data_IF_805723100705
#
_entry.id   IF_805723100705
#
_cell.length_a   1.000
_cell.length_b   1.000
_cell.length_c   1.000
_cell.angle_alpha   90.00
_cell.angle_beta   90.00
_cell.angle_gamma   90.00
#
_symmetry.space_group_name_H-M   'P 1'
#
loop_
_entity.id
_entity.type
_entity.pdbx_description
1 polymer ?
#
# COMPACT_ATOMS: atom_id res chain seq x y z
N UNK A 1 6.90 6.98 18.33
CA UNK A 1 5.76 6.50 17.92
C UNK A 1 5.99 6.39 17.05
N UNK A 2 5.48 5.54 15.86
CA UNK A 2 5.92 5.43 14.45
C UNK A 2 5.00 6.22 13.98
N UNK A 3 5.31 7.15 12.90
CA UNK A 3 4.51 8.08 11.96
C UNK A 3 4.40 9.27 13.29
N UNK A 4 4.35 10.56 13.35
CA UNK A 4 4.34 11.66 14.03
C UNK A 4 3.41 12.06 14.30
N UNK A 5 2.34 12.48 12.68
CA UNK A 5 0.64 13.19 13.33
C UNK A 5 -0.14 11.99 13.38
N UNK A 6 0.20 10.08 13.29
CA UNK A 6 -0.52 9.28 13.66
C UNK A 6 -0.76 8.52 12.36
N UNK A 7 -1.79 7.61 12.62
CA UNK A 7 -2.24 6.61 11.17
C UNK A 7 -3.14 6.33 10.87
N UNK A 8 -3.91 6.77 9.85
CA UNK A 8 -4.89 5.83 9.11
C UNK A 8 -5.51 6.16 7.69
N UNK A 9 -6.56 6.17 7.83
CA UNK A 9 -7.37 6.33 6.09
C UNK A 9 -8.06 7.44 6.14
N UNK A 10 -7.65 7.61 4.96
CA UNK A 10 -9.11 8.52 4.50
C UNK A 10 -9.71 7.90 3.52
N UNK A 11 -11.31 7.57 3.12
CA UNK A 11 -11.98 7.07 2.39
C UNK A 11 -12.99 8.36 1.90
N UNK A 12 -13.36 7.98 0.40
CA UNK A 12 -14.23 8.80 -0.44
C UNK A 12 -14.23 8.48 -2.01
N UNK A 13 -14.74 9.79 -2.79
CA UNK A 13 -14.63 8.94 -4.22
C UNK A 13 -13.48 9.61 -4.90
N UNK A 14 -12.94 8.75 -5.62
CA UNK A 14 -11.44 9.82 -6.64
C UNK A 14 -12.19 11.09 -7.31
N UNK A 15 -11.97 12.13 -7.08
CA UNK A 15 -11.81 13.33 -7.21
C UNK A 15 -10.94 13.93 -8.90
N UNK A 16 -9.63 13.37 -8.64
CA UNK A 16 -8.69 13.41 -9.84
C UNK A 16 -7.47 12.58 -9.43
N UNK A 17 -7.08 12.15 -10.57
CA UNK A 17 -5.69 11.81 -10.59
C UNK A 17 -4.46 12.28 -11.71
N UNK A 18 -3.04 12.80 -11.36
CA UNK A 18 -2.29 13.22 -11.66
C UNK A 18 -0.47 12.61 -11.19
N UNK A 19 0.30 12.88 -12.00
CA UNK A 19 1.64 12.74 -12.42
C UNK A 19 2.39 13.79 -11.33
N UNK A 20 3.05 13.63 -10.14
CA UNK A 20 4.34 15.06 -10.51
C UNK A 20 4.54 15.50 -11.54
N UNK A 21 5.48 16.33 -11.92
CA UNK A 21 6.01 16.95 -12.70
C UNK A 21 7.42 15.64 -12.66
N UNK A 22 8.18 15.24 -14.31
CA UNK A 22 9.19 14.84 -14.18
C UNK A 22 10.65 15.02 -13.45
N UNK A 23 11.02 14.35 -13.12
CA UNK A 23 12.54 14.31 -11.74
C UNK A 23 13.03 14.55 -12.40
N UNK A 24 14.85 14.68 -12.16
CA UNK A 24 15.90 14.91 -12.85
C UNK A 24 16.40 13.51 -13.48
N UNK A 25 15.27 12.32 -13.46
CA UNK A 25 15.86 10.61 -13.61
C UNK A 25 14.69 10.57 -14.87
N UNK A 26 13.87 11.11 -15.38
CA UNK A 26 13.03 10.91 -16.19
C UNK A 26 11.68 9.89 -15.59
N UNK A 27 11.56 10.17 -14.21
CA UNK A 27 10.56 9.71 -13.51
C UNK A 27 9.65 10.25 -12.58
N UNK A 28 8.81 9.96 -11.99
CA UNK A 28 7.60 10.48 -10.77
C UNK A 28 8.21 10.42 -9.24
N UNK A 29 7.87 11.20 -8.45
CA UNK A 29 8.01 11.20 -7.37
C UNK A 29 6.97 10.49 -6.25
N UNK A 30 5.61 10.96 -6.97
CA UNK A 30 4.50 10.63 -6.46
C UNK A 30 3.59 10.40 -7.67
N UNK A 31 2.84 9.66 -7.77
CA UNK A 31 1.27 9.37 -7.85
C UNK A 31 0.26 10.28 -7.09
N UNK A 32 -0.41 11.05 -7.53
CA UNK A 32 -1.07 12.43 -6.57
C UNK A 32 -2.87 11.65 -7.19
N UNK A 33 -3.22 11.33 -6.27
CA UNK A 33 -5.00 10.84 -5.86
C UNK A 33 -5.57 12.08 -5.23
N UNK A 34 -6.38 12.39 -5.30
CA UNK A 34 -7.42 13.56 -5.05
C UNK A 34 -8.73 12.47 -4.58
N UNK A 35 -9.05 12.38 -3.07
CA UNK A 35 -9.83 11.74 -2.59
C UNK A 35 -11.21 12.75 -2.14
N UNK A 36 -12.45 12.78 -2.74
CA UNK A 36 -13.70 13.68 -2.59
C UNK A 36 -14.23 13.31 -1.10
N UNK A 37 -14.07 13.86 -0.28
CA UNK A 37 -14.75 13.45 1.08
C UNK A 37 -15.90 14.32 1.68
N UNK A 38 -16.79 14.15 2.73
CA UNK A 38 -17.36 15.31 3.28
C UNK A 38 -17.06 17.38 3.25
N UNK A 39 -15.86 16.83 3.73
CA UNK A 39 -14.32 17.63 4.55
C UNK A 39 -13.89 18.37 3.39
N UNK A 40 -14.16 17.89 1.98
CA UNK A 40 -13.07 18.47 1.39
C UNK A 40 -12.28 17.49 0.37
N UNK A 41 -11.36 17.86 -0.21
CA UNK A 41 -10.31 17.06 -1.69
C UNK A 41 -9.35 16.50 -0.52
N UNK A 42 -8.92 15.22 0.05
CA UNK A 42 -7.76 15.16 0.40
C UNK A 42 -6.92 14.98 -0.75
N UNK A 43 -5.29 15.77 -0.31
CA UNK A 43 -4.45 15.28 -1.70
C UNK A 43 -3.57 14.29 -1.27
N UNK A 44 -3.34 13.16 -1.97
CA UNK A 44 -2.98 11.95 -1.49
C UNK A 44 -1.63 11.49 -1.97
N UNK A 45 -0.65 12.04 -1.70
CA UNK A 45 0.54 11.74 -2.62
C UNK A 45 1.41 10.08 -2.49
N UNK A 46 1.18 9.29 -3.43
CA UNK A 46 1.53 7.61 -3.24
C UNK A 46 2.99 7.80 -3.88
N UNK A 47 3.96 7.37 -2.70
CA UNK A 47 5.48 7.31 -2.79
C UNK A 47 5.56 5.82 -3.82
N UNK A 48 6.40 6.36 -4.82
CA UNK A 48 6.58 5.51 -6.16
C UNK A 48 8.04 5.76 -6.65
N UNK A 49 9.04 6.72 -6.10
CA UNK A 49 10.41 6.51 -6.41
C UNK A 49 11.05 7.58 -5.14
N UNK A 50 12.26 7.32 -5.05
CA UNK A 50 13.08 7.67 -3.96
C UNK A 50 13.76 9.04 -4.66
N UNK A 51 14.21 9.67 -4.11
CA UNK A 51 15.37 10.99 -4.17
C UNK A 51 16.31 10.83 -4.76
N UNK A 52 17.12 9.47 -4.13
CA UNK A 52 18.47 9.49 -4.00
C UNK A 52 18.74 8.22 -4.62
N UNK A 53 17.94 7.20 -5.24
CA UNK A 53 17.91 6.00 -5.75
C UNK A 53 16.94 6.01 -7.09
N UNK A 54 17.49 5.60 -8.36
CA UNK A 54 16.60 5.68 -9.61
C UNK A 54 16.10 4.02 -9.85
N UNK A 55 15.11 3.92 -9.69
CA UNK A 55 14.30 2.48 -9.94
C UNK A 55 14.27 1.80 -8.34
N UNK A 56 14.06 2.53 -7.95
CA UNK A 56 13.87 2.76 -6.13
C UNK A 56 13.00 1.97 -5.53
N UNK A 57 11.40 1.66 -6.76
CA UNK A 57 10.41 1.41 -6.43
C UNK A 57 9.93 -0.07 -6.25
N UNK A 58 9.41 -0.70 -5.56
CA UNK A 58 8.81 -2.13 -5.58
C UNK A 58 7.18 -1.66 -5.09
N UNK A 59 6.48 -2.80 -5.82
CA UNK A 59 5.05 -2.95 -5.70
C UNK A 59 4.43 -4.51 -6.15
N UNK A 60 3.12 -3.87 -5.60
CA UNK A 60 2.43 -5.33 -6.35
C UNK A 60 0.76 -5.02 -5.99
N UNK A 61 -0.31 -5.83 -6.81
CA UNK A 61 -1.38 -5.13 -6.48
C UNK A 61 -1.98 -6.24 -6.26
N UNK A 62 -2.31 -6.95 -4.72
CA UNK A 62 -3.19 -7.78 -3.79
C UNK A 62 -4.77 -7.69 -4.12
N UNK A 63 -5.85 -8.85 -4.63
CA UNK A 63 -6.58 -8.83 -5.41
C UNK A 63 -7.27 -9.44 -3.79
N UNK A 64 -7.80 -8.46 -3.04
CA UNK A 64 -8.61 -8.69 -1.45
C UNK A 64 -9.82 -9.37 -1.94
N UNK A 65 -10.59 -9.15 -2.56
CA UNK A 65 -12.03 -9.63 -2.97
C UNK A 65 -13.05 -8.98 -2.00
N UNK A 66 -14.15 -9.73 -1.81
CA UNK A 66 -15.54 -9.17 -1.09
C UNK A 66 -14.65 -9.28 0.45
N UNK A 67 -14.15 -8.20 1.52
CA UNK A 67 -13.34 -8.06 2.64
C UNK A 67 -14.21 -7.35 3.25
N UNK A 68 -14.15 -7.34 4.27
CA UNK A 68 -14.54 -5.91 5.95
C UNK A 68 -13.24 -4.86 5.71
N UNK A 69 -11.97 -5.89 5.44
CA UNK A 69 -10.83 -4.67 6.47
C UNK A 69 -11.29 -4.84 7.88
N UNK A 70 -11.90 -6.04 8.35
CA UNK A 70 -11.73 -5.48 10.29
C UNK A 70 -12.52 -4.06 10.71
N UNK A 71 -13.22 -4.09 9.30
CA UNK A 71 -14.61 -2.99 9.24
C UNK A 71 -14.25 -1.84 9.05
N UNK A 72 -13.52 -1.24 8.41
CA UNK A 72 -12.80 -0.59 7.78
C UNK A 72 -13.62 -0.08 6.53
N UNK A 73 -13.94 -0.87 5.70
CA UNK A 73 -15.45 -0.63 4.66
C UNK A 73 -16.51 -0.22 4.93
N UNK A 74 -16.74 -0.65 6.66
CA UNK A 74 -18.20 0.14 6.91
C UNK A 74 -18.42 1.48 7.39
N UNK A 75 -16.91 2.34 7.60
CA UNK A 75 -16.72 3.36 7.89
C UNK A 75 -17.27 4.58 6.49
N UNK A 76 -17.68 5.67 7.40
CA UNK A 76 -17.89 6.43 6.53
C UNK A 76 -17.02 7.26 5.87
N UNK A 77 -17.47 8.27 4.76
CA UNK A 77 -16.33 8.90 3.62
C UNK A 77 -15.77 10.28 4.95
N UNK A 78 -14.64 10.34 4.62
CA UNK A 78 -13.68 11.18 5.66
C UNK A 78 -12.42 10.40 6.47
N UNK A 79 -11.65 11.15 7.15
CA UNK A 79 -10.59 11.03 7.86
C UNK A 79 -10.89 9.74 8.75
N UNK A 80 -10.59 9.19 9.35
CA UNK A 80 -10.54 8.05 10.47
C UNK A 80 -8.97 7.69 10.77
N UNK A 81 -8.70 8.16 11.89
CA UNK A 81 -7.28 7.66 12.80
C UNK A 81 -7.70 5.71 13.31
N UNK A 82 -6.71 5.21 12.84
CA UNK A 82 -6.29 3.65 13.05
C UNK A 82 -5.37 3.68 14.40
N UNK A 83 -5.64 2.75 15.32
CA UNK A 83 -4.35 2.59 16.21
C UNK A 83 -3.60 1.41 15.28
N UNK A 84 -2.33 1.70 15.71
CA UNK A 84 -1.21 0.83 14.52
C UNK A 84 -1.35 -0.64 15.83
N UNK A 85 -2.85 -1.67 15.69
CA UNK A 85 -2.56 -3.06 15.21
C UNK A 85 -2.97 -4.04 15.06
N UNK A 86 -3.06 -4.95 15.26
CA UNK A 86 -3.82 -5.89 13.89
C UNK A 86 -5.20 -5.74 14.03
N UNK A 87 -5.82 -5.17 14.82
CA UNK A 87 -7.59 -5.25 15.04
C UNK A 87 -8.27 -4.11 14.43
N UNK A 88 -7.45 -3.10 14.53
CA UNK A 88 -8.11 -1.59 14.04
C UNK A 88 -8.79 -1.64 12.58
N UNK A 89 -7.76 -2.26 11.58
CA UNK A 89 -7.84 -1.69 10.39
C UNK A 89 -6.62 -1.59 9.60
N UNK A 90 -5.86 -1.45 10.89
CA UNK A 90 -4.30 -1.16 10.27
C UNK A 90 -3.57 -2.22 9.14
N UNK A 91 -2.89 -1.31 8.44
CA UNK A 91 -1.56 -2.49 7.43
C UNK A 91 -0.29 -2.68 7.76
N UNK A 92 -0.39 -3.92 7.76
CA UNK A 92 1.05 -4.35 7.93
C UNK A 92 1.38 -5.34 6.74
N UNK A 93 2.23 -4.93 5.78
CA UNK A 93 2.90 -5.52 4.63
C UNK A 93 3.50 -7.08 4.87
N UNK A 94 3.90 -7.50 6.01
CA UNK A 94 4.84 -8.33 6.79
C UNK A 94 3.90 -9.15 6.96
N UNK A 95 3.06 -8.36 8.46
CA UNK A 95 2.17 -9.44 9.50
C UNK A 95 0.63 -9.49 8.97
N UNK A 96 0.08 -8.83 8.00
CA UNK A 96 -1.09 -9.18 7.36
C UNK A 96 -1.60 -10.38 6.73
N UNK A 97 -1.99 -11.39 7.40
CA UNK A 97 -2.43 -12.53 6.64
C UNK A 97 -2.74 -12.32 4.98
N UNK A 98 -3.74 -11.48 5.11
CA UNK A 98 -3.99 -10.67 3.66
C UNK A 98 -3.24 -10.58 2.40
N UNK A 99 -2.13 -9.91 2.80
CA UNK A 99 -0.99 -9.48 2.15
C UNK A 99 0.30 -10.51 2.18
N UNK A 100 0.15 -11.68 3.11
CA UNK A 100 0.99 -12.17 2.76
C UNK A 100 1.37 -13.35 1.69
N UNK A 101 1.71 -14.23 1.17
CA UNK A 101 2.30 -15.41 0.66
C UNK A 101 1.65 -16.32 1.36
N UNK A 102 0.27 -16.81 1.38
CA UNK A 102 0.12 -18.20 2.19
C UNK A 102 0.34 -18.84 1.67
N UNK A 103 1.74 -19.49 2.06
CA UNK A 103 1.76 -21.43 1.46
C UNK A 103 1.22 -22.12 2.50
N UNK A 104 0.21 -22.32 2.04
CA UNK A 104 -0.64 -23.46 2.34
C UNK A 104 0.22 -24.26 3.14
N UNK A 105 -0.27 -25.37 4.42
CA UNK A 105 0.42 -26.43 4.34
C UNK A 105 -0.31 -27.60 3.80
N UNK A 106 0.27 -27.46 2.53
CA UNK A 106 -0.39 -28.47 1.58
C UNK A 106 0.96 -29.47 0.98
N UNK A 107 0.94 -30.53 1.52
CA UNK A 107 1.85 -31.33 1.27
C UNK A 107 2.69 -31.96 0.04
N UNK A 108 3.60 -31.78 0.02
CA UNK A 108 4.49 -32.35 -1.02
C UNK A 108 3.50 -33.11 -2.11
N UNK A 109 3.26 -32.16 -3.13
CA UNK A 109 2.55 -32.68 -4.23
C UNK A 109 3.61 -33.27 -5.18
N UNK A 110 4.09 -34.68 -5.42
CA UNK A 110 4.83 -35.14 -6.35
C UNK A 110 4.38 -35.73 -7.56
N UNK A 111 3.51 -34.31 -7.98
CA UNK A 111 2.80 -34.40 -9.24
C UNK A 111 3.10 -33.01 -9.89
N UNK A 112 3.54 -32.70 -11.17
CA UNK A 112 4.10 -31.43 -11.85
C UNK A 112 3.16 -30.73 -12.23
N UNK A 113 2.00 -31.46 -12.38
CA UNK A 113 1.08 -30.60 -13.18
C UNK A 113 0.27 -30.07 -11.58
N UNK A 114 -0.39 -30.35 -10.83
CA UNK A 114 -0.93 -30.10 -9.57
C UNK A 114 0.03 -28.77 -9.12
N UNK A 115 1.86 -29.18 -9.01
CA UNK A 115 2.45 -28.38 -8.65
C UNK A 115 2.21 -26.55 -9.70
N UNK A 116 2.32 -26.96 -10.79
CA UNK A 116 2.11 -25.65 -11.87
C UNK A 116 0.52 -25.15 -11.34
N UNK A 117 -0.21 -26.07 -11.07
CA UNK A 117 -1.79 -25.26 -10.83
C UNK A 117 -1.68 -24.51 -9.46
N UNK A 118 -0.94 -25.36 -8.57
CA UNK A 118 -0.66 -24.44 -7.03
C UNK A 118 0.23 -23.15 -7.26
N UNK A 119 0.95 -23.65 -7.90
CA UNK A 119 2.02 -21.74 -8.32
C UNK A 119 1.40 -21.58 -9.54
N UNK A 120 0.37 -20.92 -10.09
CA UNK A 120 -0.65 -20.16 -10.84
C UNK A 120 -1.74 -19.40 -9.89
N UNK A 121 -2.33 -20.44 -8.72
CA UNK A 121 -2.96 -20.14 -8.47
C UNK A 121 -2.21 -19.17 -6.89
N UNK A 122 -1.17 -19.60 -6.66
CA UNK A 122 -0.30 -19.51 -5.57
C UNK A 122 0.10 -17.36 -6.34
N UNK A 123 0.77 -17.35 -7.71
CA UNK A 123 0.46 -15.92 -8.09
C UNK A 123 -0.98 -15.29 -8.37
N UNK A 124 -1.63 -15.66 -8.68
CA UNK A 124 -3.15 -15.01 -8.54
C UNK A 124 -3.59 -14.52 -6.97
N UNK A 125 -3.06 -15.48 -6.12
CA UNK A 125 -3.32 -15.19 -4.67
C UNK A 125 -2.87 -14.47 -4.01
N UNK A 126 -1.24 -14.23 -4.08
CA UNK A 126 -0.36 -13.58 -3.86
C UNK A 126 0.54 -12.97 -4.98
N UNK A 127 0.67 -12.17 -5.33
CA UNK A 127 1.43 -12.08 -6.44
C UNK A 127 2.70 -11.18 -6.07
N UNK A 128 3.83 -12.06 -6.90
CA UNK A 128 5.51 -11.36 -6.32
C UNK A 128 5.61 -9.34 -6.59
N UNK A 129 5.98 -9.51 -5.80
CA UNK A 129 6.86 -8.07 -5.98
C UNK A 129 7.32 -7.77 -7.35
N UNK A 130 6.85 -6.68 -8.24
CA UNK A 130 7.66 -5.96 -9.26
C UNK A 130 8.12 -5.22 -8.92
N UNK A 131 9.48 -4.73 -9.48
CA UNK A 131 10.46 -4.02 -9.47
C UNK A 131 10.75 -3.39 -10.35
N UNK A 132 10.96 -1.82 -10.67
CA UNK A 132 11.01 -1.03 -11.73
C UNK A 132 11.22 0.34 -11.47
N UNK A 133 10.62 1.06 -11.88
CA UNK A 133 10.34 2.83 -12.23
C UNK A 133 9.03 3.20 -11.84
N UNK A 134 8.80 4.62 -10.89
CA UNK A 134 7.93 4.95 -11.37
C UNK A 134 6.58 5.25 -12.42
N UNK A 135 7.60 4.96 -13.27
CA UNK A 135 6.56 4.85 -14.63
C UNK A 135 5.87 3.13 -14.69
N UNK A 136 6.19 2.40 -15.08
CA UNK A 136 5.89 0.85 -14.30
C UNK A 136 4.59 0.71 -13.03
N UNK A 137 5.53 1.11 -11.73
CA UNK A 137 4.20 1.35 -10.66
C UNK A 137 3.43 1.71 -10.45
N UNK A 138 2.91 2.80 -11.73
CA UNK A 138 1.86 3.79 -12.30
C UNK A 138 1.11 3.23 -12.62
N UNK A 139 2.05 2.69 -14.23
CA UNK A 139 0.78 2.05 -15.33
C UNK A 139 0.45 0.92 -14.95
N UNK A 140 0.56 0.26 -13.40
CA UNK A 140 -0.22 -0.57 -13.00
C UNK A 140 -1.27 0.42 -11.64
N UNK A 141 -0.95 0.84 -11.74
CA UNK A 141 -2.24 1.69 -10.50
C UNK A 141 -3.28 2.25 -11.38
N UNK A 142 -2.66 3.07 -12.66
CA UNK A 142 -4.02 4.04 -13.47
C UNK A 142 -5.04 2.75 -13.45
N UNK A 143 -4.56 1.87 -13.99
CA UNK A 143 -6.20 0.84 -14.36
C UNK A 143 -7.02 0.86 -13.41
N UNK A 144 -6.68 0.49 -12.07
CA UNK A 144 -7.44 0.20 -10.90
C UNK A 144 -8.31 1.43 -10.33
N UNK A 145 -7.74 2.78 -10.88
CA UNK A 145 -8.53 4.46 -10.53
C UNK A 145 -9.83 4.64 -11.59
N UNK A 146 -9.55 3.82 -12.45
CA UNK A 146 -10.74 3.77 -13.61
C UNK A 146 -12.41 3.23 -12.46
N UNK A 147 -12.95 4.68 -12.79
CA UNK A 147 -14.37 4.10 -12.14
C UNK A 147 -14.42 3.37 -10.86
N UNK A 148 -13.41 4.03 -9.65
CA UNK A 148 -13.56 3.32 -8.32
C UNK A 148 -14.92 3.69 -8.26
N UNK A 149 -15.39 2.39 -7.39
CA UNK A 149 -16.54 2.91 -6.07
C UNK A 149 -16.48 3.91 -4.88
N UNK A 150 -15.21 3.25 -4.52
CA UNK A 150 -14.43 4.29 -3.43
C UNK A 150 -12.91 4.00 -3.01
N UNK A 151 -12.24 4.61 -2.74
CA UNK A 151 -10.97 5.08 -2.13
C UNK A 151 -10.76 4.99 -0.52
N UNK A 152 -9.76 4.29 -0.58
CA UNK A 152 -9.07 3.67 0.52
C UNK A 152 -7.61 4.23 1.15
N UNK A 153 -7.21 5.49 0.96
CA UNK A 153 -5.84 5.94 1.04
C UNK A 153 -5.26 5.77 2.56
N UNK A 154 -4.38 5.01 2.73
CA UNK A 154 -3.84 4.63 4.27
C UNK A 154 -2.55 5.59 4.38
N UNK A 155 -2.18 6.31 5.44
CA UNK A 155 -0.91 6.62 5.41
C UNK A 155 -0.56 7.67 6.30
N UNK A 156 0.02 8.80 6.78
CA UNK A 156 -0.35 9.43 7.44
C UNK A 156 -0.65 11.08 7.35
N UNK A 157 -1.34 11.26 8.05
CA UNK A 157 -2.59 12.90 7.54
C UNK A 157 -1.11 14.00 7.63
N UNK A 158 -1.39 15.06 6.65
CA UNK A 158 -1.05 16.15 7.35
C UNK A 158 -1.14 17.15 7.98
N UNK A 159 -0.14 17.68 9.15
CA UNK A 159 -0.93 18.33 9.92
C UNK A 159 -1.24 19.83 9.57
N UNK A 160 -1.47 20.09 8.63
CA UNK A 160 -1.79 21.29 8.12
C UNK A 160 -2.63 20.69 6.58
N UNK A 161 -4.01 21.68 6.46
CA UNK A 161 -4.83 21.26 5.21
C UNK A 161 -5.24 19.49 5.17
N UNK A 162 -6.02 19.37 3.79
CA UNK A 162 -6.53 17.88 4.27
C UNK A 162 -5.07 17.25 2.79
N UNK A 163 -4.56 16.42 3.24
CA UNK A 163 -3.74 15.67 2.66
C UNK A 163 -3.33 14.25 3.11
N UNK A 164 -2.67 13.55 2.66
CA UNK A 164 -2.02 12.16 3.03
C UNK A 164 -1.01 11.64 2.61
N UNK A 165 -0.15 11.39 3.33
CA UNK A 165 1.63 10.83 2.69
C UNK A 165 1.68 9.81 3.59
N UNK A 166 3.46 9.28 3.40
CA UNK A 166 4.19 8.11 4.15
C UNK A 166 2.79 6.76 3.43
N UNK A 167 3.10 6.92 2.22
CA UNK A 167 2.09 5.90 1.44
C UNK A 167 2.20 5.14 0.39
N UNK A 168 3.38 4.13 1.42
CA UNK A 168 4.21 3.10 1.28
C UNK A 168 4.50 1.93 2.79
N UNK A 169 5.30 1.27 2.57
CA UNK A 169 5.41 0.42 3.65
C UNK A 169 6.22 1.33 4.93
N UNK A 170 6.04 1.68 5.79
CA UNK A 170 6.60 2.44 6.88
C UNK A 170 7.50 1.92 8.21
N UNK A 171 7.97 0.37 7.49
CA UNK A 171 9.02 0.01 7.97
C UNK A 171 9.64 -1.14 7.34
N UNK A 172 10.90 -1.22 8.04
CA UNK A 172 12.11 -1.85 7.35
C UNK A 172 13.30 -0.83 6.67
N UNK A 173 13.20 0.11 7.18
CA UNK A 173 13.70 1.30 6.71
C UNK A 173 15.52 0.67 7.27
N UNK A 174 16.37 1.13 6.35
CA UNK A 174 17.83 0.81 7.20
C UNK A 174 18.56 1.22 8.16
N UNK A 175 19.00 0.55 9.26
CA UNK A 175 20.02 1.34 10.45
C UNK A 175 20.73 2.03 10.09
N UNK A 176 20.52 3.69 10.59
CA UNK A 176 21.34 4.96 10.42
C UNK A 176 21.08 5.81 9.52
N UNK A 177 19.31 5.14 8.66
CA UNK A 177 18.93 6.16 7.63
C UNK A 177 18.12 6.95 8.61
N UNK A 178 17.85 8.13 7.90
CA UNK A 178 16.86 9.40 8.37
C UNK A 178 15.72 9.39 8.75
N UNK A 179 15.13 7.81 8.38
CA UNK A 179 13.59 7.51 8.13
C UNK A 179 14.05 5.97 9.13
N UNK A 180 15.02 5.58 9.94
CA UNK A 180 15.02 4.99 10.97
C UNK A 180 14.29 4.92 12.10
N UNK A 181 13.66 5.75 12.62
CA UNK A 181 12.54 6.17 14.03
C UNK A 181 11.31 6.08 13.28
N UNK A 182 10.95 6.26 12.11
CA UNK A 182 9.79 6.34 11.68
C UNK A 182 9.08 4.64 11.49
N UNK A 183 9.90 3.88 11.23
CA UNK A 183 9.53 2.21 11.73
C UNK A 183 8.74 2.09 12.34
N UNK A 184 7.96 1.28 12.19
CA UNK A 184 6.71 0.69 12.91
C UNK A 184 6.12 -0.45 12.23
N UNK A 185 5.47 -1.15 12.75
CA UNK A 185 4.61 -2.25 12.93
C UNK A 185 3.35 -1.97 12.56
N UNK A 186 2.20 -2.28 11.35
CA UNK A 186 0.76 -1.80 11.74
C UNK A 186 0.74 -0.26 11.29
N UNK A 187 1.52 0.02 10.14
CA UNK A 187 1.02 1.40 9.71
C UNK A 187 1.85 1.37 8.31
N UNK A 188 1.64 0.54 7.75
CA UNK A 188 1.90 0.55 6.44
C UNK A 188 0.91 1.54 5.34
N UNK A 189 1.51 2.55 5.08
CA UNK A 189 0.45 3.09 3.78
C UNK A 189 -0.04 2.43 2.81
N UNK A 190 -0.74 2.60 1.53
CA UNK A 190 -1.33 1.85 1.06
C UNK A 190 -2.57 2.85 -0.03
N UNK A 191 -2.82 2.11 -1.13
CA UNK A 191 -3.80 2.63 -1.97
C UNK A 191 -4.55 1.74 -2.18
N UNK A 192 -6.03 1.33 -1.83
CA UNK A 192 -6.83 0.41 -1.68
C UNK A 192 -8.30 1.21 -2.98
N UNK A 193 -8.52 0.00 -3.58
CA UNK A 193 -9.87 0.49 -4.85
C UNK A 193 -10.49 -0.03 -4.15
N UNK A 194 -11.93 -0.10 -3.75
CA UNK A 194 -13.32 -0.65 -3.95
C UNK A 194 -13.60 -0.56 -5.37
N UNK A 195 -14.02 -1.79 -6.09
CA UNK A 195 -14.98 -1.80 -7.58
C UNK A 195 -16.14 -1.56 -6.73
N UNK A 196 -17.31 -1.38 -8.70
CA UNK A 196 -18.41 -1.11 -8.46
C UNK A 196 -19.01 -3.05 -7.85
N UNK A 197 -18.65 -3.98 -7.92
CA UNK A 197 -18.96 -5.02 -7.70
C UNK A 197 -18.53 -5.29 -6.11
N UNK A 198 -18.32 -4.54 -5.23
CA UNK A 198 -17.61 -4.71 -4.19
C UNK A 198 -16.33 -5.21 -3.98
N UNK A 199 -15.47 -5.82 -5.08
CA UNK A 199 -14.45 -6.40 -4.84
C UNK A 199 -13.43 -4.88 -4.51
N UNK A 200 -12.13 -5.69 -3.22
CA UNK A 200 -10.99 -4.46 -3.68
C UNK A 200 -9.44 -5.02 -4.15
N UNK A 201 -8.90 -4.44 -4.49
CA UNK A 201 -7.73 -4.24 -4.96
C UNK A 201 -7.10 -3.02 -4.29
N UNK A 202 -6.08 -4.05 -3.61
CA UNK A 202 -4.79 -3.16 -3.05
C UNK A 202 -3.54 -3.27 -4.02
N UNK A 203 -2.83 -2.25 -4.03
CA UNK A 203 -1.87 -1.23 -4.46
C UNK A 203 -0.89 -0.94 -3.41
N UNK A 204 0.13 -2.08 -3.04
CA UNK A 204 0.61 -2.01 -2.17
C UNK A 204 2.13 -1.70 -2.82
N UNK A 205 2.81 -0.57 -2.00
CA UNK A 205 4.17 -0.13 -2.62
C UNK A 205 5.50 0.27 -1.71
N UNK A 206 6.70 -0.15 -1.79
CA UNK A 206 7.66 0.17 -0.85
C UNK A 206 9.35 0.45 -1.47
N UNK A 207 9.98 1.30 -0.89
CA UNK A 207 11.48 1.45 -1.69
C UNK A 207 12.05 -0.14 -1.66
N UNK A 208 13.38 -0.14 -2.58
CA UNK A 208 13.59 -1.34 -2.28
C UNK A 208 14.68 -0.98 -1.72
N UNK A 209 15.60 -0.67 -0.78
CA UNK A 209 16.37 0.17 0.35
C UNK A 209 15.41 -0.57 1.84
N UNK A 210 14.21 -0.70 1.38
CA UNK A 210 13.15 -1.19 2.94
C UNK A 210 13.49 -3.16 2.89
N UNK A 211 13.24 -3.23 4.56
CA UNK A 211 13.28 -4.83 4.36
C UNK A 211 12.11 -5.16 4.05
N UNK A 212 12.01 -6.91 3.12
CA UNK A 212 11.13 -7.44 3.27
C UNK A 212 10.58 -8.19 4.77
N UNK A 213 11.32 -8.14 5.77
CA UNK A 213 11.37 -9.13 7.02
C UNK A 213 11.37 -8.18 8.14
N UNK A 214 11.32 -8.23 8.84
CA UNK A 214 10.93 -6.85 10.41
C UNK A 214 11.23 -7.19 11.59
N UNK A 215 11.33 -6.97 12.70
CA UNK A 215 11.29 -6.71 13.70
C UNK A 215 9.88 -6.59 14.77
N UNK A 216 9.97 -6.80 15.88
CA UNK A 216 8.46 -6.34 16.59
C UNK A 216 8.57 -5.10 16.40
N UNK A 217 9.30 -4.46 16.37
CA UNK A 217 9.77 -2.91 16.31
C UNK A 217 9.75 -2.63 14.82
N UNK A 218 9.12 -3.13 13.87
CA UNK A 218 9.72 -2.83 12.43
C UNK A 218 10.58 -2.67 11.69
N UNK A 219 12.06 -2.84 12.75
CA UNK A 219 13.59 -2.62 12.56
C UNK A 219 13.63 -3.99 11.14
N UNK A 220 14.63 -3.59 10.20
CA UNK A 220 14.88 -4.81 9.37
C UNK A 220 15.56 -6.06 9.89
N UNK A 221 15.90 -7.00 9.73
CA UNK A 221 15.99 -8.50 10.48
C UNK A 221 17.00 -9.05 8.79
#
# INVERSE_FOLDING_TARGET
>A
MPLNDGYGVVIGTLHNYYRDPVNDYGQYYHGNVEVQTPAGIYKCAIDVDSKKLPNGVEWRVVELGKTSLKGVTTLANGWHYLASNATSGALDYVRSPEFQPKVGCVFVVFNPILEALRRLLQTVINPPWKKGTSIDALADLEPLLQEPKRLYIFGEPFTNDLGVHNIHQNQGDPAGSQWWAENGIWQDGATLIQRQDDTIAAFLNKFKTQSYQTDNNGHPV
#
